data_IF_790391291542
#
_entry.id   IF_790391291542
#
_cell.length_a   1.000
_cell.length_b   1.000
_cell.length_c   1.000
_cell.angle_alpha   90.00
_cell.angle_beta   90.00
_cell.angle_gamma   90.00
#
_symmetry.space_group_name_H-M   'P 1'
#
loop_
_entity.id
_entity.type
_entity.pdbx_description
1 polymer ?
#
# COMPACT_ATOMS: atom_id res chain seq x y z
N UNK A 1 2.40 -30.83 18.71
CA UNK A 1 1.38 -28.84 18.63
C UNK A 1 1.93 -28.93 17.22
N UNK A 2 0.69 -28.54 16.37
CA UNK A 2 0.54 -27.75 15.54
C UNK A 2 0.63 -26.11 15.82
N UNK A 3 2.38 -25.66 15.19
CA UNK A 3 1.91 -24.29 15.85
C UNK A 3 1.02 -23.63 15.02
N UNK A 4 0.38 -22.73 15.41
CA UNK A 4 -0.87 -22.07 14.45
C UNK A 4 0.02 -21.18 14.16
N UNK A 5 -0.41 -20.53 12.86
CA UNK A 5 0.55 -19.38 12.01
C UNK A 5 -0.35 -18.15 12.87
N UNK A 6 0.49 -17.42 13.52
CA UNK A 6 0.39 -16.37 14.48
C UNK A 6 0.58 -14.84 13.94
N UNK A 7 0.28 -13.94 14.55
CA UNK A 7 0.75 -11.97 14.35
C UNK A 7 2.30 -12.24 14.34
N UNK A 8 3.01 -13.00 15.17
CA UNK A 8 4.38 -12.85 15.19
C UNK A 8 5.16 -13.25 14.18
N UNK A 9 4.83 -14.48 14.26
CA UNK A 9 5.35 -15.00 12.72
C UNK A 9 5.07 -14.09 11.51
N UNK A 10 3.62 -13.79 11.25
CA UNK A 10 3.91 -12.92 9.81
C UNK A 10 4.56 -11.41 10.37
N UNK A 11 4.65 -11.03 11.85
CA UNK A 11 5.54 -9.87 11.96
C UNK A 11 7.20 -10.10 11.61
N UNK A 12 7.19 -11.06 11.53
CA UNK A 12 8.90 -11.34 11.21
C UNK A 12 9.34 -11.23 9.85
N UNK A 13 8.26 -11.47 8.70
CA UNK A 13 8.28 -11.61 7.08
C UNK A 13 7.89 -10.27 6.62
N UNK A 14 8.95 -9.71 5.68
CA UNK A 14 9.14 -8.78 5.07
C UNK A 14 8.36 -8.77 3.69
N UNK A 15 7.66 -7.70 3.23
CA UNK A 15 6.99 -6.58 4.09
C UNK A 15 5.92 -6.40 5.07
N UNK A 16 5.41 -7.22 5.06
CA UNK A 16 4.69 -7.74 5.91
C UNK A 16 4.81 -7.39 7.31
N UNK A 17 5.87 -7.37 8.15
CA UNK A 17 6.62 -6.48 9.39
C UNK A 17 6.13 -5.20 9.09
N UNK A 18 5.99 -4.94 8.18
CA UNK A 18 6.01 -3.29 8.32
C UNK A 18 4.15 -2.74 8.59
N UNK A 19 3.33 -4.15 8.66
CA UNK A 19 1.53 -4.12 9.30
C UNK A 19 1.73 -3.59 10.70
N UNK A 20 0.61 -3.23 11.10
CA UNK A 20 0.24 -2.84 12.42
C UNK A 20 -0.46 -4.34 12.76
N UNK A 21 -0.54 -4.23 13.80
CA UNK A 21 -1.45 -5.34 14.81
C UNK A 21 -2.55 -5.88 14.85
N UNK A 22 -3.28 -5.22 13.96
CA UNK A 22 -4.93 -5.14 13.90
C UNK A 22 -4.40 -5.60 12.16
N UNK A 23 -3.87 -5.28 11.16
CA UNK A 23 -3.99 -5.43 10.02
C UNK A 23 -3.26 -7.10 9.84
N UNK A 24 -1.68 -7.77 10.84
CA UNK A 24 -1.89 -8.55 10.81
C UNK A 24 -2.65 -10.27 11.24
N UNK A 25 -3.53 -9.58 11.97
CA UNK A 25 -4.98 -10.08 12.43
C UNK A 25 -5.57 -10.76 11.77
N UNK A 26 -5.86 -9.27 10.56
CA UNK A 26 -7.01 -9.69 8.79
C UNK A 26 -5.96 -10.48 7.85
N UNK A 27 -4.70 -10.20 7.79
CA UNK A 27 -4.12 -10.54 6.55
C UNK A 27 -3.71 -12.71 7.53
N UNK A 28 -3.94 -12.47 8.46
CA UNK A 28 -4.14 -14.15 8.60
C UNK A 28 -4.95 -15.23 8.03
N UNK A 29 -6.36 -14.47 7.79
CA UNK A 29 -7.45 -14.85 7.31
C UNK A 29 -7.42 -15.10 6.01
N UNK A 30 -6.14 -15.07 5.41
CA UNK A 30 -5.91 -14.61 3.84
C UNK A 30 -4.76 -15.21 3.83
N UNK A 31 -3.92 -15.70 4.66
CA UNK A 31 -2.64 -16.98 4.71
C UNK A 31 -2.94 -17.99 4.16
N UNK A 32 -2.26 -19.05 3.70
CA UNK A 32 -2.25 -20.38 3.54
C UNK A 32 -1.14 -21.10 3.49
N UNK A 33 -1.07 -22.00 4.57
CA UNK A 33 -0.04 -22.98 5.19
C UNK A 33 -0.13 -23.74 4.55
N UNK A 34 1.38 -24.51 3.89
CA UNK A 34 1.34 -25.34 2.95
C UNK A 34 2.71 -26.68 3.63
N UNK A 35 2.21 -27.44 3.65
CA UNK A 35 3.68 -28.25 4.20
C UNK A 35 4.11 -29.48 3.25
N UNK A 36 5.42 -29.03 2.73
CA UNK A 36 6.13 -30.18 1.38
C UNK A 36 6.79 -31.54 2.77
N UNK A 37 7.07 -32.14 2.25
CA UNK A 37 7.92 -33.89 2.48
C UNK A 37 9.32 -33.32 2.33
N UNK A 38 10.30 -34.01 2.84
CA UNK A 38 11.45 -33.91 2.56
C UNK A 38 11.52 -34.58 0.99
N UNK A 39 12.36 -34.10 0.20
CA UNK A 39 12.54 -34.84 -1.37
C UNK A 39 11.47 -34.18 -2.25
N UNK A 40 10.40 -33.67 -2.07
CA UNK A 40 9.71 -33.29 -3.05
C UNK A 40 10.18 -31.35 -3.58
N UNK A 41 9.72 -31.49 -4.81
CA UNK A 41 10.02 -29.83 -5.38
C UNK A 41 8.29 -28.86 -5.19
N UNK A 42 8.30 -27.81 -3.94
CA UNK A 42 7.47 -27.20 -3.40
C UNK A 42 6.78 -26.40 -4.98
N UNK A 43 7.78 -26.26 -5.65
CA UNK A 43 6.98 -24.93 -6.68
C UNK A 43 6.74 -25.82 -8.06
N UNK A 44 6.77 -27.24 -8.05
CA UNK A 44 6.50 -28.13 -9.37
C UNK A 44 4.93 -28.37 -9.54
N UNK A 45 4.08 -28.33 -8.62
CA UNK A 45 2.57 -28.03 -8.69
C UNK A 45 2.18 -26.60 -8.40
N UNK A 46 2.35 -26.16 -7.48
CA UNK A 46 2.20 -24.66 -6.91
C UNK A 46 3.26 -23.74 -7.33
N UNK A 47 3.59 -23.14 -8.00
CA UNK A 47 4.59 -22.17 -8.84
C UNK A 47 4.23 -20.94 -8.13
N UNK A 48 5.32 -19.86 -7.76
CA UNK A 48 4.70 -18.71 -6.56
C UNK A 48 4.19 -17.56 -7.33
N UNK A 49 4.06 -17.77 -8.95
CA UNK A 49 3.48 -16.39 -9.35
C UNK A 49 2.01 -16.56 -8.92
N UNK A 50 1.89 -14.60 -8.72
CA UNK A 50 1.16 -14.08 -8.17
C UNK A 50 1.10 -14.68 -6.74
N UNK A 51 1.76 -14.64 -5.96
CA UNK A 51 1.89 -15.00 -4.90
C UNK A 51 3.23 -14.54 -3.81
N UNK A 52 2.96 -14.28 -3.09
CA UNK A 52 4.66 -13.98 -1.74
C UNK A 52 4.39 -15.56 -0.85
N UNK A 53 5.21 -15.94 -1.25
CA UNK A 53 5.79 -17.53 -0.90
C UNK A 53 6.95 -17.49 0.66
N UNK A 54 6.96 -17.78 1.67
CA UNK A 54 7.93 -17.38 2.43
C UNK A 54 8.02 -19.17 3.40
N UNK A 55 9.34 -19.57 3.41
CA UNK A 55 9.70 -20.62 4.20
C UNK A 55 9.46 -20.41 5.88
N UNK A 56 8.86 -21.06 6.65
CA UNK A 56 8.36 -20.79 7.97
C UNK A 56 9.07 -21.78 8.41
N UNK A 57 9.57 -23.39 8.22
CA UNK A 57 9.58 -24.63 8.54
C UNK A 57 10.41 -25.21 7.35
N UNK A 58 11.96 -25.74 8.02
CA UNK A 58 13.22 -26.41 7.57
C UNK A 58 14.04 -25.69 6.50
N UNK A 59 14.34 -26.34 5.59
CA UNK A 59 15.38 -26.39 4.84
C UNK A 59 14.89 -26.66 3.27
N UNK A 60 15.29 -25.68 2.41
CA UNK A 60 15.28 -25.82 0.89
C UNK A 60 16.36 -25.27 -0.29
N UNK A 61 16.61 -25.75 -1.12
CA UNK A 61 17.25 -25.62 -2.05
C UNK A 61 16.29 -25.15 -3.32
N UNK A 62 16.81 -24.14 -4.03
CA UNK A 62 16.00 -23.11 -4.80
C UNK A 62 17.20 -22.99 -6.44
N UNK A 63 17.24 -23.81 -7.06
CA UNK A 63 17.67 -23.77 -8.67
C UNK A 63 16.86 -22.83 -9.28
N UNK A 64 17.85 -21.67 -9.85
CA UNK A 64 17.60 -19.98 -10.65
C UNK A 64 17.69 -21.09 -11.96
N UNK A 65 17.18 -19.99 -13.24
CA UNK A 65 17.90 -20.58 -14.54
C UNK A 65 19.17 -19.77 -14.36
N UNK A 66 19.63 -19.29 -14.24
CA UNK A 66 21.28 -18.95 -14.45
C UNK A 66 22.00 -19.64 -13.89
N UNK A 67 21.50 -20.86 -13.24
CA UNK A 67 22.42 -22.19 -12.49
C UNK A 67 22.75 -21.77 -11.18
N UNK A 68 22.16 -20.86 -10.39
CA UNK A 68 22.61 -20.33 -9.06
C UNK A 68 22.00 -21.12 -8.11
N UNK A 69 22.05 -22.07 -6.62
CA UNK A 69 21.53 -22.69 -5.55
C UNK A 69 21.30 -21.95 -4.89
N UNK A 70 20.70 -21.60 -4.02
CA UNK A 70 20.53 -21.23 -3.01
C UNK A 70 19.88 -22.21 -2.15
N UNK A 71 20.56 -22.30 -0.70
CA UNK A 71 19.96 -22.92 0.52
C UNK A 71 19.06 -21.72 1.52
N UNK A 72 17.99 -22.02 1.27
CA UNK A 72 17.02 -21.30 1.95
C UNK A 72 16.31 -22.56 3.20
N UNK A 73 17.27 -21.65 4.52
CA UNK A 73 16.52 -22.33 5.73
C UNK A 73 15.59 -21.12 6.44
N UNK A 74 14.47 -21.84 7.34
CA UNK A 74 13.83 -21.09 7.63
C UNK A 74 14.01 -19.88 9.09
N UNK A 75 15.15 -20.10 9.52
CA UNK A 75 16.03 -19.16 10.40
C UNK A 75 16.68 -18.05 9.82
N UNK A 76 16.69 -18.70 8.72
CA UNK A 76 17.78 -17.14 7.76
C UNK A 76 17.08 -15.98 7.66
N UNK A 77 18.51 -15.01 6.90
CA UNK A 77 17.54 -13.83 6.79
C UNK A 77 16.76 -13.81 5.22
N UNK A 78 16.91 -14.48 4.16
CA UNK A 78 16.48 -15.15 2.68
C UNK A 78 14.93 -15.79 3.38
N UNK A 79 14.99 -16.49 4.50
CA UNK A 79 13.85 -16.58 4.26
C UNK A 79 12.31 -15.85 5.39
N UNK A 80 12.79 -14.52 5.30
CA UNK A 80 12.45 -13.17 5.99
C UNK A 80 11.00 -12.62 4.65
N UNK A 81 11.95 -13.25 3.37
CA UNK A 81 11.62 -12.24 2.40
C UNK A 81 10.81 -13.46 1.18
N UNK A 82 9.92 -12.91 0.56
CA UNK A 82 9.23 -13.95 -0.36
C UNK A 82 10.26 -14.64 -1.63
N UNK A 83 10.02 -15.79 -1.85
CA UNK A 83 10.83 -16.84 -2.54
C UNK A 83 10.25 -16.50 -3.98
N UNK A 84 11.29 -16.66 -4.81
CA UNK A 84 10.68 -16.37 -6.39
C UNK A 84 10.60 -15.32 -6.72
N UNK A 85 11.01 -14.05 -6.29
CA UNK A 85 10.38 -12.32 -6.80
C UNK A 85 11.30 -11.82 -7.31
N UNK A 86 12.77 -12.43 -7.31
CA UNK A 86 13.80 -11.73 -7.77
C UNK A 86 14.17 -12.86 -9.12
N UNK A 87 14.78 -11.41 -10.48
CA UNK A 87 15.38 -12.35 -11.59
C UNK A 87 16.64 -12.73 -10.72
N UNK A 88 16.73 -13.97 -11.62
CA UNK A 88 16.32 -14.62 -12.67
C UNK A 88 14.95 -15.78 -11.80
N UNK A 89 14.15 -16.11 -12.37
CA UNK A 89 12.96 -17.19 -12.74
C UNK A 89 13.86 -18.43 -11.46
N UNK A 90 12.81 -18.83 -11.01
CA UNK A 90 13.46 -20.36 -10.23
C UNK A 90 13.25 -20.96 -11.42
N UNK A 91 14.28 -22.02 -11.65
CA UNK A 91 14.18 -23.54 -12.59
C UNK A 91 13.74 -24.74 -12.07
N UNK A 92 13.93 -24.92 -10.77
CA UNK A 92 13.98 -25.71 -9.74
C UNK A 92 13.93 -25.98 -8.58
N UNK A 93 13.28 -26.49 -7.66
CA UNK A 93 12.89 -26.52 -6.46
C UNK A 93 13.14 -27.88 -5.14
N UNK A 94 13.92 -28.12 -4.01
CA UNK A 94 14.22 -29.43 -3.35
C UNK A 94 13.76 -28.96 -1.51
N UNK A 95 12.61 -29.48 -0.77
CA UNK A 95 13.09 -29.77 0.27
C UNK A 95 13.78 -30.34 0.64
N UNK A 96 14.76 -30.24 0.89
CA UNK A 96 15.95 -30.87 2.07
C UNK A 96 15.40 -31.47 3.14
N UNK A 97 14.13 -30.58 4.10
CA UNK A 97 14.05 -31.66 5.30
C UNK A 97 12.30 -31.52 4.64
N UNK A 98 11.47 -31.43 5.76
CA UNK A 98 10.03 -31.30 5.74
C UNK A 98 10.16 -29.91 5.90
N UNK A 99 9.25 -29.17 4.98
CA UNK A 99 9.19 -27.64 4.78
C UNK A 99 7.51 -27.32 5.25
N UNK A 100 7.84 -25.88 5.80
CA UNK A 100 6.31 -25.29 5.90
C UNK A 100 6.62 -23.96 5.33
N UNK A 101 5.81 -23.63 4.26
CA UNK A 101 5.57 -22.47 3.60
C UNK A 101 4.19 -21.92 3.62
N UNK A 102 4.52 -20.54 3.75
CA UNK A 102 3.63 -19.47 3.77
C UNK A 102 3.06 -19.02 2.40
N UNK A 103 1.85 -18.96 2.33
CA UNK A 103 1.60 -18.05 0.83
C UNK A 103 0.46 -17.09 1.24
N UNK A 104 0.83 -15.88 0.27
CA UNK A 104 -0.01 -14.81 0.27
C UNK A 104 -0.69 -14.67 -1.37
N UNK A 105 -1.78 -14.00 -1.63
CA UNK A 105 -1.48 -13.62 -2.54
C UNK A 105 -0.84 -12.05 -2.50
N UNK A 106 -0.14 -12.13 -4.10
CA UNK A 106 0.42 -10.48 -4.48
C UNK A 106 -0.33 -9.42 -3.94
N UNK A 107 -1.44 -9.40 -5.01
CA UNK A 107 -2.16 -8.26 -5.45
C UNK A 107 -3.22 -7.91 -3.97
N UNK A 108 -3.59 -9.00 -3.11
CA UNK A 108 -4.30 -8.75 -1.63
C UNK A 108 -2.80 -8.14 -1.29
N UNK A 109 -1.70 -8.64 -0.89
CA UNK A 109 -0.82 -8.18 -0.11
C UNK A 109 -0.14 -6.66 -0.33
N UNK A 110 0.13 -6.44 -1.65
CA UNK A 110 0.07 -5.17 -2.23
C UNK A 110 -0.98 -4.08 -1.86
N UNK A 111 -2.17 -4.35 -1.81
CA UNK A 111 -3.28 -3.36 -1.42
C UNK A 111 -3.09 -3.47 0.04
N UNK A 112 -2.95 -4.42 0.78
CA UNK A 112 -2.74 -4.39 2.68
C UNK A 112 -1.13 -3.54 2.66
N UNK A 113 -0.50 -3.46 2.18
CA UNK A 113 1.14 -2.92 2.18
C UNK A 113 0.58 -1.42 1.76
N UNK A 114 0.22 -1.21 0.99
CA UNK A 114 -0.53 0.21 0.63
C UNK A 114 -1.33 0.46 1.61
N UNK A 115 -2.33 0.08 2.33
CA UNK A 115 -2.89 0.88 2.74
C UNK A 115 -2.86 0.76 4.23
N UNK A 116 -1.64 -0.17 4.99
CA UNK A 116 -1.14 -0.13 6.42
C UNK A 116 -0.14 0.78 6.56
N UNK A 117 0.10 1.36 5.65
CA UNK A 117 1.40 2.30 5.13
C UNK A 117 0.10 3.82 6.11
N UNK A 118 -0.76 3.34 5.74
CA UNK A 118 -1.72 4.67 5.32
C UNK A 118 -2.26 4.97 6.96
N UNK A 119 -2.78 3.74 7.75
CA UNK A 119 -3.76 3.55 8.59
C UNK A 119 -2.62 3.90 10.32
N UNK A 120 -1.77 4.29 10.08
CA UNK A 120 -0.69 4.52 11.58
C UNK A 120 -0.60 5.89 11.49
N UNK A 121 -1.55 7.24 12.49
CA UNK A 121 -0.80 8.45 12.86
C UNK A 121 -2.09 8.11 14.39
N UNK A 122 -0.97 8.72 15.33
CA UNK A 122 -1.31 8.42 16.94
C UNK A 122 -1.80 9.96 16.93
N UNK A 123 -2.78 9.97 17.76
CA UNK A 123 -3.71 11.76 18.54
C UNK A 123 -2.91 12.92 17.99
N UNK A 124 -4.58 13.36 17.43
CA UNK A 124 -5.24 14.77 17.67
C UNK A 124 -6.16 14.70 18.47
N UNK A 125 -6.15 15.50 19.67
CA UNK A 125 -7.26 15.38 21.01
C UNK A 125 -8.31 16.52 20.38
N UNK A 126 -9.66 15.78 20.18
CA UNK A 126 -10.43 16.54 19.43
C UNK A 126 -10.94 18.14 20.30
N UNK A 127 -10.96 19.27 20.25
CA UNK A 127 -11.53 20.10 20.44
C UNK A 127 -13.12 20.56 20.16
N UNK A 128 -13.85 20.67 21.04
CA UNK A 128 -15.47 20.44 20.73
C UNK A 128 -15.97 22.06 20.21
N UNK A 129 -16.32 21.45 19.26
CA UNK A 129 -17.35 22.95 18.80
C UNK A 129 -18.73 22.67 18.81
N UNK A 130 -19.30 23.90 19.51
CA UNK A 130 -20.37 24.09 19.57
C UNK A 130 -21.42 25.52 18.60
N UNK A 131 -21.92 25.11 17.49
CA UNK A 131 -22.50 25.22 16.70
C UNK A 131 -23.04 24.17 15.01
N UNK A 132 -23.92 23.29 15.40
CA UNK A 132 -24.23 23.18 14.01
C UNK A 132 -25.07 23.63 13.10
N UNK A 133 -24.65 24.46 12.06
CA UNK A 133 -24.56 25.29 10.58
C UNK A 133 -23.98 24.69 8.92
N UNK A 134 -24.85 24.62 8.69
CA UNK A 134 -24.26 24.33 7.12
C UNK A 134 -23.12 25.56 6.77
N UNK A 135 -23.31 26.36 7.12
CA UNK A 135 -22.51 27.57 7.19
C UNK A 135 -21.07 27.43 7.75
N UNK A 136 -21.27 26.71 9.29
CA UNK A 136 -19.94 26.94 9.91
C UNK A 136 -19.24 25.91 9.18
N UNK A 137 -19.95 24.27 8.61
CA UNK A 137 -19.43 23.91 7.94
C UNK A 137 -18.34 24.14 6.86
N UNK A 138 -18.95 24.78 5.83
CA UNK A 138 -18.55 25.90 4.69
C UNK A 138 -16.80 26.40 5.33
N UNK A 139 -17.34 27.16 6.20
CA UNK A 139 -16.54 28.32 7.52
C UNK A 139 -15.36 27.31 7.84
N UNK A 140 -15.47 26.23 8.17
CA UNK A 140 -14.54 25.07 8.98
C UNK A 140 -13.44 24.88 7.64
N UNK A 141 -14.22 24.49 6.58
CA UNK A 141 -13.34 23.60 5.05
C UNK A 141 -12.53 24.91 4.76
N UNK A 142 -12.83 26.98 4.78
CA UNK A 142 -12.39 27.62 4.49
C UNK A 142 -11.34 28.16 5.78
N UNK A 143 -11.36 27.86 6.95
CA UNK A 143 -10.29 28.28 7.76
C UNK A 143 -9.21 28.04 8.10
N UNK A 144 -8.42 27.65 7.34
CA UNK A 144 -6.79 27.16 7.01
C UNK A 144 -6.55 25.77 7.68
N UNK A 145 -7.81 25.03 8.30
CA UNK A 145 -7.70 23.95 9.25
C UNK A 145 -7.37 22.77 7.56
N UNK A 146 -7.80 22.76 6.66
CA UNK A 146 -7.41 22.31 5.44
C UNK A 146 -6.11 23.15 4.70
N UNK A 147 -5.26 23.54 4.89
CA UNK A 147 -3.84 23.56 4.41
C UNK A 147 -3.56 22.38 3.96
N UNK A 148 -3.14 22.76 2.67
CA UNK A 148 -2.48 21.40 1.76
C UNK A 148 -1.42 20.30 2.81
N UNK A 149 -0.69 21.20 4.09
CA UNK A 149 0.01 20.53 4.56
C UNK A 149 -1.25 19.69 6.24
N UNK A 150 -2.41 19.88 6.19
CA UNK A 150 -2.92 19.31 6.98
C UNK A 150 -3.43 18.05 6.59
N UNK A 151 -4.27 17.88 5.17
CA UNK A 151 -4.53 17.07 4.29
C UNK A 151 -3.70 15.96 4.11
N UNK A 152 -1.89 16.59 3.98
CA UNK A 152 -1.05 14.84 4.01
C UNK A 152 -0.84 14.41 5.10
N UNK A 153 -1.84 14.64 6.46
CA UNK A 153 -2.06 13.97 7.74
C UNK A 153 -3.35 13.73 7.58
N UNK A 154 -4.24 13.43 6.70
CA UNK A 154 -5.80 13.11 7.45
C UNK A 154 -5.58 11.87 6.57
N UNK A 155 -6.63 10.89 6.52
CA UNK A 155 -6.61 9.60 5.72
C UNK A 155 -6.92 10.20 4.82
N UNK A 156 -6.90 11.43 4.30
CA UNK A 156 -7.16 11.87 2.34
C UNK A 156 -5.46 11.65 1.97
N UNK A 157 -4.93 11.49 3.06
CA UNK A 157 -3.23 11.59 2.10
C UNK A 157 -2.79 10.23 2.03
N UNK A 158 -3.71 9.14 1.42
CA UNK A 158 -3.68 7.70 1.14
C UNK A 158 -4.35 7.99 -0.51
N UNK A 159 -4.96 9.06 -0.72
CA UNK A 159 -5.24 9.20 -2.43
C UNK A 159 -4.11 9.51 -2.76
N UNK A 160 -2.83 9.37 -4.20
CA UNK A 160 -1.93 9.55 -4.60
C UNK A 160 -1.95 10.84 -4.62
N UNK A 161 -0.92 11.17 -3.59
CA UNK A 161 -0.52 13.12 -3.44
C UNK A 161 -0.56 13.96 -4.48
N UNK A 162 -0.59 13.51 -5.50
CA UNK A 162 -0.67 13.79 -6.74
C UNK A 162 -1.81 14.72 -7.42
N UNK A 163 -3.27 13.97 -6.51
CA UNK A 163 -4.09 14.68 -6.56
C UNK A 163 -5.41 15.63 -5.92
N UNK A 164 -4.43 15.93 -4.49
CA UNK A 164 -4.51 16.82 -3.24
C UNK A 164 -5.83 18.09 -3.63
N UNK A 165 -5.59 18.39 -4.81
CA UNK A 165 -6.19 19.84 -5.33
C UNK A 165 -7.50 19.11 -5.85
N UNK A 166 -7.01 18.09 -6.83
CA UNK A 166 -8.81 17.55 -7.47
C UNK A 166 -9.57 17.27 -6.44
N UNK A 167 -9.24 16.76 -5.23
CA UNK A 167 -9.98 15.70 -3.92
C UNK A 167 -10.59 17.49 -3.20
N UNK A 168 -9.39 18.16 -2.75
CA UNK A 168 -10.15 19.04 -2.33
C UNK A 168 -11.59 19.62 -2.71
N UNK A 169 -11.29 19.47 -4.31
CA UNK A 169 -12.47 20.45 -4.73
C UNK A 169 -13.59 19.27 -5.15
N UNK A 170 -14.05 18.25 -4.99
CA UNK A 170 -14.33 16.78 -5.14
C UNK A 170 -15.26 16.64 -3.53
N UNK A 171 -14.47 16.66 -2.32
CA UNK A 171 -14.74 16.13 -1.44
C UNK A 171 -16.11 16.89 -0.66
N UNK A 172 -16.65 16.04 -0.08
CA UNK A 172 -18.03 16.67 0.22
C UNK A 172 -17.99 16.59 2.01
N UNK A 173 -18.16 17.75 2.69
CA UNK A 173 -18.58 17.35 4.18
C UNK A 173 -19.97 17.10 4.67
N UNK A 174 -20.75 16.21 5.28
CA UNK A 174 -21.88 15.81 5.55
C UNK A 174 -21.86 16.02 6.95
N UNK A 175 -22.56 16.29 7.82
CA UNK A 175 -23.33 16.09 8.72
C UNK A 175 -24.13 15.17 9.35
N UNK A 176 -24.10 14.62 10.63
CA UNK A 176 -24.75 12.92 10.75
C UNK A 176 -24.60 12.99 11.89
N UNK A 177 -25.94 11.99 12.42
CA UNK A 177 -26.11 12.06 13.74
C UNK A 177 -26.16 10.40 14.36
N UNK A 178 -26.68 10.62 15.85
CA UNK A 178 -26.14 8.86 16.25
C UNK A 178 -27.66 8.23 15.36
N UNK A 179 -27.39 7.30 15.55
CA UNK A 179 -28.53 6.30 14.45
C UNK A 179 -28.79 6.80 13.46
N UNK A 180 -28.03 7.26 12.73
CA UNK A 180 -28.02 7.77 11.48
C UNK A 180 -27.19 6.67 10.42
N UNK A 181 -27.80 5.76 9.94
CA UNK A 181 -27.31 4.79 9.02
C UNK A 181 -26.89 5.12 7.71
N UNK A 182 -25.37 4.86 7.36
CA UNK A 182 -24.84 5.72 6.03
C UNK A 182 -24.37 4.52 4.91
N UNK A 183 -24.58 3.57 5.06
CA UNK A 183 -24.53 2.90 4.59
C UNK A 183 -25.69 1.23 4.84
N UNK A 184 -26.65 0.82 4.03
CA UNK A 184 -26.48 -0.45 3.78
C UNK A 184 -26.15 -1.61 3.12
N UNK A 185 -26.08 -2.63 3.87
CA UNK A 185 -25.57 -4.02 3.17
C UNK A 185 -26.57 -4.24 1.79
N UNK A 186 -26.16 -4.69 0.81
CA UNK A 186 -26.82 -5.09 -0.79
C UNK A 186 -27.07 -4.13 -0.95
N UNK A 187 -27.14 -2.77 -1.16
CA UNK A 187 -27.04 -1.41 -2.20
C UNK A 187 -25.81 -1.33 -2.59
N UNK A 188 -25.85 -0.39 -4.04
CA UNK A 188 -25.00 -0.05 -4.43
C UNK A 188 -24.05 0.58 -4.13
N UNK A 189 -22.65 0.61 -4.26
CA UNK A 189 -21.44 1.56 -4.03
C UNK A 189 -21.73 3.02 -4.79
N UNK A 190 -22.32 4.01 -4.27
CA UNK A 190 -21.62 5.24 -4.50
C UNK A 190 -20.99 6.63 -4.20
N UNK A 191 -20.58 6.28 -2.82
CA UNK A 191 -19.31 7.30 -2.65
C UNK A 191 -18.29 6.45 -1.11
N UNK A 192 -17.23 7.09 -1.13
CA UNK A 192 -16.54 6.70 -0.46
C UNK A 192 -16.19 7.72 0.85
N UNK A 193 -15.97 7.45 2.56
CA UNK A 193 -16.12 8.10 3.21
C UNK A 193 -15.04 8.07 4.20
N UNK A 194 -14.69 8.81 4.82
CA UNK A 194 -13.62 9.12 5.87
C UNK A 194 -14.71 9.67 7.18
N UNK A 195 -14.43 8.88 8.54
CA UNK A 195 -15.30 9.96 9.71
C UNK A 195 -14.25 11.21 10.45
N UNK A 196 -14.63 12.26 9.88
CA UNK A 196 -14.18 13.65 10.56
C UNK A 196 -13.94 13.61 12.15
N UNK A 197 -15.22 13.33 12.46
CA UNK A 197 -15.18 13.68 14.33
C UNK A 197 -16.54 12.49 14.01
N UNK A 198 -17.11 12.10 15.32
CA UNK A 198 -17.76 10.53 15.87
C UNK A 198 -17.61 9.25 15.60
N UNK A 199 -18.26 8.57 15.98
CA UNK A 199 -18.02 7.09 16.05
C UNK A 199 -19.32 6.39 15.40
N UNK A 200 -18.79 5.39 14.50
CA UNK A 200 -20.06 4.15 13.98
C UNK A 200 -19.25 3.16 13.87
N UNK A 201 -20.23 2.22 13.46
CA UNK A 201 -20.48 0.50 14.48
C UNK A 201 -20.58 0.15 12.80
N UNK A 202 -19.69 -0.87 12.12
CA UNK A 202 -19.83 -1.60 11.10
C UNK A 202 -20.64 -2.91 11.28
N UNK A 203 -21.74 -3.61 10.52
CA UNK A 203 -22.73 -4.78 11.25
C UNK A 203 -23.07 -5.70 9.80
N UNK A 204 -22.84 -6.89 9.98
CA UNK A 204 -23.10 -7.61 8.85
C UNK A 204 -24.55 -8.61 9.51
N UNK A 205 -25.63 -8.81 8.17
CA UNK A 205 -26.56 -9.60 8.77
C UNK A 205 -25.97 -11.27 8.10
N UNK A 206 -25.85 -12.52 9.26
CA UNK A 206 -24.95 -13.59 8.86
C UNK A 206 -26.26 -14.51 9.74
N UNK A 207 -26.91 -15.28 8.93
CA UNK A 207 -27.87 -16.17 9.34
C UNK A 207 -29.41 -15.55 10.36
N UNK A 208 -29.29 -14.37 10.25
CA UNK A 208 -30.53 -13.79 10.53
C UNK A 208 -30.05 -13.05 11.53
N UNK A 209 -29.02 -12.94 12.21
CA UNK A 209 -28.41 -12.24 13.79
C UNK A 209 -27.07 -10.83 12.89
N UNK A 210 -27.76 -9.99 13.33
CA UNK A 210 -26.38 -8.68 13.25
C UNK A 210 -25.07 -8.92 13.45
N UNK A 211 -23.98 -9.69 13.31
CA UNK A 211 -22.58 -9.53 13.12
C UNK A 211 -21.86 -8.25 13.57
N UNK A 212 -21.44 -7.80 14.42
CA UNK A 212 -20.70 -6.44 14.49
C UNK A 212 -19.07 -7.09 13.77
N UNK A 213 -18.75 -6.31 13.01
CA UNK A 213 -17.56 -6.13 12.36
C UNK A 213 -16.40 -5.17 13.01
N UNK A 214 -17.09 -3.97 13.02
CA UNK A 214 -15.80 -3.01 13.33
C UNK A 214 -16.56 -1.86 14.48
N UNK A 215 -15.81 -1.28 15.20
CA UNK A 215 -16.36 0.31 15.57
C UNK A 215 -15.28 1.13 14.87
N UNK A 216 -15.79 2.25 14.17
CA UNK A 216 -15.15 3.38 13.78
C UNK A 216 -15.22 4.72 14.55
N UNK A 217 -13.99 5.20 14.39
CA UNK A 217 -13.85 6.47 15.17
C UNK A 217 -13.24 7.80 14.03
N UNK A 218 -13.01 8.77 14.44
CA UNK A 218 -12.56 9.97 14.05
C UNK A 218 -10.94 9.69 13.03
N UNK A 219 -10.86 10.20 12.06
CA UNK A 219 -9.69 8.90 10.73
C UNK A 219 -10.18 7.91 10.84
N UNK A 220 -11.00 7.00 10.92
CA UNK A 220 -11.56 5.70 9.87
C UNK A 220 -12.12 6.05 9.02
N UNK A 221 -11.86 5.45 7.81
CA UNK A 221 -12.15 5.33 6.64
C UNK A 221 -13.07 3.89 6.29
N UNK A 222 -14.54 4.55 5.41
CA UNK A 222 -14.76 2.86 5.15
C UNK A 222 -15.90 3.20 3.52
N UNK A 223 -16.80 2.07 2.79
CA UNK A 223 -17.15 2.11 2.22
C UNK A 223 -16.18 2.29 0.43
N UNK A 224 -15.36 1.78 0.60
CA UNK A 224 -14.08 1.71 -0.22
C UNK A 224 -14.44 0.55 -1.12
N UNK A 225 -14.85 -0.78 -0.40
CA UNK A 225 -14.63 -2.22 -1.36
C UNK A 225 -15.61 -2.29 -2.12
N UNK A 226 -17.00 -1.49 -2.06
CA UNK A 226 -18.00 -1.49 -3.66
C UNK A 226 -17.86 -1.05 -4.48
N UNK A 227 -16.93 -0.11 -4.19
CA UNK A 227 -16.41 1.17 -5.41
C UNK A 227 -15.79 0.56 -6.32
N UNK A 228 -14.50 -0.68 -5.46
CA UNK A 228 -13.24 -1.28 -6.11
C UNK A 228 -13.71 -2.27 -7.16
N UNK A 229 -14.67 -2.97 -6.22
CA UNK A 229 -14.38 -4.57 -6.85
C UNK A 229 -15.81 -4.35 -7.47
N UNK A 230 -16.45 -3.23 -7.57
CA UNK A 230 -17.78 -3.11 -8.70
C UNK A 230 -18.72 -4.10 -7.96
N UNK A 231 -19.01 -4.35 -6.64
CA UNK A 231 -19.66 -5.32 -6.15
C UNK A 231 -20.39 -4.10 -4.94
N UNK A 232 -21.84 -4.48 -4.31
CA UNK A 232 -22.72 -4.54 -3.58
C UNK A 232 -22.03 -4.41 -2.66
N UNK A 233 -22.36 -3.00 -1.60
CA UNK A 233 -21.84 -3.36 -0.03
C UNK A 233 -22.80 -3.94 0.74
N UNK A 234 -20.97 -4.50 1.32
CA UNK A 234 -20.83 -5.90 2.05
C UNK A 234 -21.58 -5.71 3.21
N UNK A 235 -21.84 -4.77 4.42
CA UNK A 235 -22.16 -4.39 5.79
C UNK A 235 -22.89 -2.68 5.52
N UNK A 236 -23.81 -2.66 6.70
CA UNK A 236 -24.23 -1.75 7.39
C UNK A 236 -23.36 -0.99 7.93
N UNK A 237 -23.68 0.29 7.71
CA UNK A 237 -22.56 1.22 8.55
C UNK A 237 -23.74 2.18 9.19
N UNK A 238 -23.56 2.17 10.82
CA UNK A 238 -24.34 2.75 11.41
C UNK A 238 -23.67 4.14 12.63
N UNK A 239 -23.93 4.93 12.23
CA UNK A 239 -23.46 6.51 13.27
C UNK A 239 -23.91 5.89 14.93
N UNK A 240 -22.82 5.73 15.82
CA UNK A 240 -23.28 5.52 17.52
C UNK A 240 -23.10 6.59 17.87
N UNK A 241 -22.94 8.00 17.09
CA UNK A 241 -22.71 9.38 17.76
C UNK A 241 -22.92 10.18 17.13
N UNK A 242 -23.44 12.11 17.16
CA UNK A 242 -23.32 13.06 16.52
C UNK A 242 -22.14 12.90 15.66
N UNK A 243 -21.54 13.45 14.36
CA UNK A 243 -20.11 13.48 14.42
C UNK A 243 -20.24 14.59 12.70
N UNK A 244 -19.34 14.10 11.78
CA UNK A 244 -19.15 14.59 10.42
C UNK A 244 -18.47 13.74 9.69
N UNK A 245 -18.88 13.44 8.49
CA UNK A 245 -18.55 12.52 7.58
C UNK A 245 -17.93 13.38 6.49
N UNK A 246 -16.44 13.29 5.69
CA UNK A 246 -16.20 13.44 4.23
C UNK A 246 -16.66 12.76 3.74
N UNK A 247 -17.60 12.65 2.61
CA UNK A 247 -16.96 11.73 1.22
C UNK A 247 -17.14 11.92 0.24
N UNK A 248 -16.62 11.21 -0.89
CA UNK A 248 -16.19 11.32 -2.08
C UNK A 248 -17.06 10.39 -3.23
N UNK A 249 -17.33 10.80 -4.29
CA UNK A 249 -18.35 10.06 -4.99
C UNK A 249 -17.26 9.48 -5.92
N UNK A 250 -18.27 8.00 -6.23
CA UNK A 250 -17.90 6.57 -6.86
C UNK A 250 -16.93 7.36 -7.91
N UNK A 251 -17.28 8.23 -9.12
CA UNK A 251 -16.57 9.03 -10.00
C UNK A 251 -15.24 9.33 -9.66
N UNK A 252 -15.12 10.29 -8.95
CA UNK A 252 -14.69 11.20 -8.19
C UNK A 252 -13.31 10.03 -7.85
N UNK A 253 -13.78 9.20 -7.01
CA UNK A 253 -12.83 8.42 -6.25
C UNK A 253 -12.51 7.78 -7.51
N UNK A 254 -12.53 6.57 -8.13
CA UNK A 254 -11.97 6.29 -9.54
C UNK A 254 -11.26 7.21 -10.18
N UNK A 255 -11.37 8.12 -10.78
CA UNK A 255 -10.39 9.46 -11.19
C UNK A 255 -9.40 9.79 -10.32
N UNK A 256 -9.50 9.68 -8.80
CA UNK A 256 -8.08 9.96 -8.23
C UNK A 256 -7.62 8.62 -7.83
N UNK A 257 -8.03 7.80 -7.91
CA UNK A 257 -7.45 6.32 -8.28
C UNK A 257 -6.38 6.15 -9.08
N UNK A 258 -7.57 6.53 -10.69
CA UNK A 258 -6.45 6.32 -11.83
C UNK A 258 -4.94 7.01 -11.79
N UNK A 259 -3.96 5.90 -12.07
CA UNK A 259 -2.81 6.60 -12.20
C UNK A 259 -2.92 8.17 -13.37
N UNK A 260 -2.03 8.86 -12.94
CA UNK A 260 -1.96 9.99 -14.13
C UNK A 260 -1.40 9.21 -14.95
N UNK A 261 -1.40 9.68 -16.25
CA UNK A 261 -0.46 8.81 -17.54
C UNK A 261 1.16 9.14 -17.30
N UNK A 262 1.70 8.34 -16.65
CA UNK A 262 3.16 8.50 -15.53
C UNK A 262 3.96 7.62 -16.89
N UNK A 263 5.02 8.27 -17.42
CA UNK A 263 5.60 7.64 -18.32
C UNK A 263 6.54 6.60 -17.59
N UNK A 264 6.44 5.37 -17.88
CA UNK A 264 6.95 4.37 -17.70
C UNK A 264 8.24 3.77 -18.02
N UNK A 265 9.18 3.09 -17.77
CA UNK A 265 10.10 2.42 -18.16
C UNK A 265 10.69 1.63 -17.96
N UNK A 266 11.21 -0.04 -18.83
CA UNK A 266 12.07 -0.72 -18.32
C UNK A 266 12.89 -0.27 -17.73
N UNK A 267 13.91 -1.42 -16.86
CA UNK A 267 15.35 -1.23 -16.77
C UNK A 267 15.98 -1.33 -17.68
N UNK A 268 16.13 -2.03 -18.54
CA UNK A 268 16.85 -1.93 -20.05
C UNK A 268 16.78 -0.52 -20.64
N UNK A 269 15.49 -0.20 -20.84
CA UNK A 269 15.30 1.17 -21.51
C UNK A 269 16.12 2.08 -20.56
N UNK A 270 15.54 2.22 -19.77
CA UNK A 270 16.05 3.15 -18.37
C UNK A 270 17.86 3.14 -18.37
N UNK A 271 18.61 2.08 -18.25
CA UNK A 271 19.92 1.74 -18.14
C UNK A 271 20.56 2.42 -19.96
N UNK A 272 20.25 2.39 -20.51
CA UNK A 272 20.03 3.29 -22.19
C UNK A 272 20.05 4.86 -21.84
N UNK A 273 18.81 5.39 -21.42
CA UNK A 273 19.20 6.30 -21.26
C UNK A 273 19.42 7.22 -20.17
N UNK A 274 20.04 6.39 -18.90
CA UNK A 274 20.98 6.62 -17.68
C UNK A 274 22.48 7.19 -18.70
N UNK A 275 22.99 5.93 -19.50
CA UNK A 275 24.07 6.42 -20.23
C UNK A 275 24.13 7.62 -21.68
N UNK A 276 23.19 7.71 -21.43
CA UNK A 276 22.77 9.22 -22.71
C UNK A 276 22.43 10.64 -21.65
N UNK A 277 22.82 10.21 -20.62
CA UNK A 277 22.66 11.80 -19.39
C UNK A 277 21.49 11.56 -18.45
N UNK A 278 20.76 11.26 -18.93
CA UNK A 278 19.39 10.43 -17.78
C UNK A 278 19.80 9.93 -16.13
N UNK A 279 18.96 11.24 -15.00
CA UNK A 279 19.44 10.47 -14.14
C UNK A 279 18.63 10.07 -12.91
N UNK A 280 19.28 9.11 -12.42
CA UNK A 280 18.33 7.89 -11.53
C UNK A 280 18.36 8.95 -10.29
N UNK A 281 17.09 8.49 -9.89
CA UNK A 281 16.46 9.64 -8.55
C UNK A 281 15.69 8.40 -7.70
N UNK A 282 16.51 8.11 -6.61
CA UNK A 282 15.91 7.35 -5.72
C UNK A 282 15.22 8.26 -4.73
N UNK A 283 13.55 7.77 -4.60
CA UNK A 283 13.01 8.35 -3.44
C UNK A 283 12.62 7.59 -2.11
N UNK A 284 13.28 6.70 -1.85
CA UNK A 284 13.66 6.00 -0.85
C UNK A 284 13.67 6.70 0.45
N UNK A 285 13.75 6.59 1.77
CA UNK A 285 14.58 6.91 2.92
C UNK A 285 16.23 7.09 2.77
N UNK A 286 17.04 7.91 3.29
CA UNK A 286 18.38 7.95 3.27
C UNK A 286 19.17 6.09 3.86
N UNK A 287 18.65 5.85 4.72
CA UNK A 287 19.01 4.35 5.14
C UNK A 287 18.47 3.68 4.53
N UNK A 288 17.42 3.38 2.95
CA UNK A 288 17.46 2.50 2.28
C UNK A 288 18.58 2.85 1.30
N UNK A 289 18.71 3.67 0.81
CA UNK A 289 19.37 4.19 -0.52
C UNK A 289 21.09 3.88 0.02
N UNK A 290 21.25 3.90 1.37
CA UNK A 290 22.39 3.31 1.96
C UNK A 290 22.78 2.06 2.03
N UNK A 291 21.79 1.13 1.99
CA UNK A 291 22.11 -0.55 1.60
C UNK A 291 21.89 -0.80 0.58
N UNK A 292 21.15 -0.53 -0.23
CA UNK A 292 21.54 -0.82 -1.81
C UNK A 292 21.41 0.30 -2.52
N UNK A 293 21.42 0.63 -3.95
CA UNK A 293 21.14 1.30 -4.56
C UNK A 293 21.70 1.22 -6.13
N UNK A 294 21.24 2.59 -7.36
CA UNK A 294 21.39 2.43 -8.32
C UNK A 294 22.77 3.05 -8.71
N UNK A 295 23.73 2.23 -9.04
CA UNK A 295 24.79 3.50 -9.19
C UNK A 295 25.01 5.15 -9.64
N UNK A 296 25.35 6.05 -9.05
CA UNK A 296 25.31 7.23 -9.55
C UNK A 296 23.61 7.97 -9.29
N UNK A 297 22.83 7.32 -8.54
CA UNK A 297 21.44 7.87 -8.43
C UNK A 297 21.85 8.32 -7.51
N UNK A 298 20.79 9.86 -7.33
CA UNK A 298 20.62 10.86 -6.41
C UNK A 298 20.06 10.59 -5.23
N UNK A 299 19.80 10.89 -4.21
CA UNK A 299 18.65 10.55 -3.01
C UNK A 299 18.07 11.68 -3.15
N UNK A 300 16.51 11.50 -3.45
CA UNK A 300 15.26 13.12 -2.70
C UNK A 300 14.37 12.01 -2.39
N UNK A 301 14.30 11.70 -1.01
CA UNK A 301 13.42 11.19 -0.48
C UNK A 301 11.82 11.57 -0.55
N UNK A 302 10.24 11.15 -0.84
CA UNK A 302 9.40 11.36 -1.58
C UNK A 302 8.74 12.60 -0.64
N UNK A 303 9.18 12.22 0.54
CA UNK A 303 8.86 13.53 1.42
C UNK A 303 9.61 14.51 1.31
N UNK A 304 10.65 14.89 0.69
CA UNK A 304 11.40 15.87 0.36
C UNK A 304 11.23 16.33 -1.49
N UNK A 305 10.42 15.89 -2.12
CA UNK A 305 10.32 16.02 -3.58
C UNK A 305 10.03 17.67 -3.83
N UNK A 306 9.13 17.52 -3.12
CA UNK A 306 8.36 18.88 -2.87
C UNK A 306 9.44 20.52 -3.13
N UNK A 307 10.29 19.98 -2.11
CA UNK A 307 11.27 21.13 -1.58
C UNK A 307 12.74 21.22 -2.40
N UNK A 308 12.44 19.63 -3.24
CA UNK A 308 13.67 19.36 -4.44
C UNK A 308 13.35 20.23 -5.77
N UNK A 309 11.57 20.85 -5.75
CA UNK A 309 11.26 21.76 -6.87
C UNK A 309 12.13 22.93 -7.38
N UNK A 310 12.88 23.13 -7.97
CA UNK A 310 13.62 24.51 -8.18
C UNK A 310 15.14 24.49 -8.04
N UNK A 311 15.65 23.26 -7.32
CA UNK A 311 16.78 23.03 -7.27
C UNK A 311 17.47 21.77 -8.15
N UNK A 312 16.46 20.55 -8.41
CA UNK A 312 16.38 20.04 -9.83
C UNK A 312 16.54 20.94 -10.89
N UNK A 313 17.65 20.68 -11.69
CA UNK A 313 17.37 21.15 -13.17
C UNK A 313 16.04 20.84 -13.98
N UNK A 314 15.65 21.81 -14.69
CA UNK A 314 14.59 21.21 -15.53
C UNK A 314 14.96 20.77 -17.05
N UNK A 315 16.03 21.19 -17.09
CA UNK A 315 16.39 20.59 -18.41
C UNK A 315 17.04 18.68 -18.43
N UNK A 316 17.41 18.22 -17.12
CA UNK A 316 17.53 17.05 -17.24
C UNK A 316 16.06 16.00 -17.45
N UNK A 317 16.27 14.55 -18.09
CA UNK A 317 16.00 13.46 -17.39
C UNK A 317 16.09 12.45 -16.78
N UNK A 318 14.78 12.68 -15.55
CA UNK A 318 14.82 12.18 -14.74
C UNK A 318 14.48 10.79 -14.58
N UNK A 319 14.91 9.62 -13.95
CA UNK A 319 14.29 8.12 -13.49
C UNK A 319 14.09 7.92 -12.31
N UNK A 320 13.05 8.08 -12.10
CA UNK A 320 12.33 7.95 -10.58
C UNK A 320 12.45 6.06 -10.06
N UNK A 321 13.28 5.49 -9.42
CA UNK A 321 12.66 4.60 -8.57
C UNK A 321 12.70 4.42 -6.75
N UNK A 322 11.90 3.67 -6.44
CA UNK A 322 11.83 2.65 -5.41
C UNK A 322 12.31 1.40 -5.29
N UNK A 323 11.70 0.76 -4.04
CA UNK A 323 11.65 -0.69 -4.06
C UNK A 323 10.84 -1.44 -5.03
N UNK A 324 9.64 -0.91 -5.12
CA UNK A 324 8.66 -1.52 -6.06
C UNK A 324 7.74 -0.72 -7.39
N UNK A 325 8.32 0.39 -7.74
CA UNK A 325 7.79 1.63 -8.10
C UNK A 325 6.59 2.59 -7.66
N UNK A 326 5.86 1.96 -6.59
CA UNK A 326 4.87 3.05 -5.80
C UNK A 326 5.02 4.52 -5.72
N UNK A 327 6.66 4.19 -4.46
CA UNK A 327 6.92 5.41 -4.08
C UNK A 327 7.34 6.44 -5.50
N UNK A 328 8.32 5.72 -6.33
CA UNK A 328 8.50 6.89 -7.50
C UNK A 328 7.38 7.08 -8.62
N UNK A 329 6.22 6.26 -8.33
CA UNK A 329 5.23 6.60 -9.49
C UNK A 329 4.84 8.56 -8.59
N UNK A 330 4.64 8.42 -7.29
CA UNK A 330 4.31 9.98 -6.54
C UNK A 330 5.30 10.94 -6.86
N UNK A 331 6.62 10.63 -6.78
CA UNK A 331 7.57 11.79 -6.61
C UNK A 331 7.36 12.05 -8.09
N UNK A 332 7.51 11.15 -9.43
CA UNK A 332 8.10 11.52 -10.89
C UNK A 332 6.17 12.09 -11.31
N UNK A 333 5.16 12.01 -10.22
CA UNK A 333 3.79 12.83 -10.81
C UNK A 333 4.20 14.29 -10.51
N UNK A 334 4.54 14.12 -9.00
CA UNK A 334 5.03 15.96 -8.59
C UNK A 334 5.70 16.70 -9.59
N UNK A 335 6.79 15.82 -9.92
CA UNK A 335 8.10 16.65 -10.71
C UNK A 335 7.33 16.88 -12.21
N UNK A 336 6.45 15.75 -12.50
CA UNK A 336 5.78 16.14 -13.83
C UNK A 336 4.51 17.24 -14.25
N UNK A 337 4.34 17.76 -12.48
CA UNK A 337 3.24 18.07 -12.68
C UNK A 337 4.04 19.95 -12.47
N UNK A 338 5.42 19.85 -11.88
CA UNK A 338 6.51 20.80 -12.09
C UNK A 338 6.71 21.09 -13.56
N UNK A 339 7.11 20.32 -14.24
CA UNK A 339 7.54 20.92 -16.01
C UNK A 339 8.75 20.11 -15.39
N UNK A 340 8.84 19.14 -14.99
CA UNK A 340 10.26 17.86 -15.06
C UNK A 340 9.75 16.98 -16.26
N UNK A 341 11.02 16.78 -16.62
CA UNK A 341 10.54 15.39 -17.63
C UNK A 341 11.35 14.07 -16.68
N UNK A 342 10.16 12.89 -16.31
CA UNK A 342 10.80 12.12 -15.28
C UNK A 342 9.73 11.14 -16.19
N UNK A 343 10.26 9.90 -16.01
CA UNK A 343 9.70 8.59 -15.76
C UNK A 343 10.32 7.90 -14.71
N UNK A 344 9.04 7.01 -14.41
CA UNK A 344 8.83 6.10 -13.67
C UNK A 344 9.70 4.53 -13.69
N UNK A 345 10.61 3.79 -13.18
CA UNK A 345 11.30 2.38 -13.54
C UNK A 345 10.17 1.85 -12.92
N UNK A 346 9.77 0.56 -13.97
CA UNK A 346 9.00 -0.66 -14.00
C UNK A 346 9.28 -1.32 -12.84
N UNK A 347 8.34 -1.81 -11.61
CA UNK A 347 8.61 -2.56 -10.91
C UNK A 347 9.75 -1.81 -9.82
N UNK A 348 10.52 -1.02 -9.88
CA UNK A 348 11.36 -0.24 -9.22
C UNK A 348 12.81 -0.92 -8.95
N UNK A 349 13.27 -1.35 -8.11
CA UNK A 349 14.78 -1.39 -7.54
C UNK A 349 14.77 -3.18 -7.88
N UNK A 350 13.49 -4.06 -8.07
CA UNK A 350 13.26 -5.19 -8.12
C UNK A 350 13.00 -5.84 -9.48
N UNK A 351 12.81 -5.14 -10.41
CA UNK A 351 13.42 -5.53 -11.84
C UNK A 351 14.96 -5.30 -12.27
N UNK A 352 15.41 -4.87 -11.24
CA UNK A 352 17.24 -4.92 -11.33
C UNK A 352 18.07 -5.86 -11.01
N UNK A 353 18.66 -6.16 -11.65
CA UNK A 353 19.44 -7.87 -11.06
C UNK A 353 20.61 -6.94 -9.60
N UNK A 354 20.50 -7.98 -9.28
CA UNK A 354 21.60 -7.32 -7.49
C UNK A 354 22.97 -6.74 -8.02
N UNK A 355 23.59 -7.84 -8.90
CA UNK A 355 24.41 -7.80 -9.42
C UNK A 355 24.94 -5.73 -9.94
N UNK A 356 23.97 -5.35 -10.17
CA UNK A 356 23.81 -3.96 -10.78
C UNK A 356 23.40 -2.87 -10.00
N UNK A 357 23.33 -3.41 -8.83
CA UNK A 357 22.93 -2.85 -7.25
C UNK A 357 24.25 -2.29 -6.57
N UNK A 358 24.32 -1.37 -6.01
CA UNK A 358 25.36 -0.59 -4.72
C UNK A 358 25.24 -1.04 -3.88
#
# INVERSE_FOLDING_TARGET
MQDILDIRVLASLEPISSFSPARLRELLDYCHVENVAQGRDPFKDHPPHGQSVYLLRGEMEVEYEDGNRVLIRAASEWARHPIGKRQPEIRSSQALSNVQLLRVDDDLLDRMVTWDQFAYHDDVKPMALKDSSEAAVRKLLNSGMFSAENLSNSPFAHLPSANIGKLLNCIEAIAVWDKDVIIHEGEEGDYYYLVESGRAQVTRLVGGANLVLAELKAGDVFGEEALISDSKRNATVTMKSNGVLLRLKKQDFLELMQEPLLRRISYQDAKQQAAQGAIWLDVRHPPEYRYDKLPGAINVPLNDIRNAIGVLGKSATYIAYCQSGRRSAAAAFILAQAGYDVYVLENGLWSVPKAQQQ
#
